data_IF_843240723556
#
_entry.id   IF_843240723556
#
_cell.length_a   1.000
_cell.length_b   1.000
_cell.length_c   1.000
_cell.angle_alpha   90.00
_cell.angle_beta   90.00
_cell.angle_gamma   90.00
#
_symmetry.space_group_name_H-M   'P 1'
#
loop_
_entity.id
_entity.type
_entity.pdbx_description
1 polymer ?
#
# COMPACT_ATOMS: atom_id res chain seq x y z
N UNK A 1 -0.89 -14.06 -9.13
CA UNK A 1 -1.71 -13.58 -8.15
C UNK A 1 -0.33 -12.33 -8.09
N UNK A 2 -0.63 -11.19 -9.42
CA UNK A 2 -0.33 -10.45 -9.64
C UNK A 2 -0.33 -9.35 -8.21
N UNK A 3 1.15 -9.14 -7.72
CA UNK A 3 1.33 -8.62 -6.34
C UNK A 3 0.60 -6.35 -6.64
N UNK A 4 0.38 -6.13 -7.88
CA UNK A 4 0.43 -4.82 -8.62
C UNK A 4 -1.55 -4.78 -8.30
N UNK A 5 -2.09 -5.65 -8.75
CA UNK A 5 -3.41 -6.41 -8.11
C UNK A 5 -3.87 -5.88 -6.88
N UNK A 6 -3.40 -6.37 -5.94
CA UNK A 6 -3.47 -6.40 -4.34
C UNK A 6 -3.30 -5.27 -4.03
N UNK A 7 -2.06 -4.25 -4.51
CA UNK A 7 -1.81 -2.96 -4.14
C UNK A 7 -3.13 -2.25 -4.35
N UNK A 8 -3.48 -1.85 -5.93
CA UNK A 8 -4.65 -1.56 -6.29
C UNK A 8 -5.95 -1.78 -5.47
N UNK A 9 -6.04 -2.95 -5.21
CA UNK A 9 -7.37 -2.83 -4.20
C UNK A 9 -6.88 -2.40 -2.75
N UNK A 10 -5.96 -2.65 -2.30
CA UNK A 10 -5.67 -2.18 -1.27
C UNK A 10 -5.93 -0.29 -1.07
N UNK A 11 -5.46 0.10 -1.97
CA UNK A 11 -5.66 1.33 -2.14
C UNK A 11 -7.19 1.73 -2.18
N UNK A 12 -8.09 0.63 -2.88
CA UNK A 12 -9.54 1.04 -2.93
C UNK A 12 -10.05 1.01 -1.77
N UNK A 13 -9.96 -0.04 -1.27
CA UNK A 13 -10.41 -0.83 0.18
C UNK A 13 -10.03 0.41 1.24
N UNK A 14 -8.71 1.33 1.02
CA UNK A 14 -8.52 1.92 2.17
C UNK A 14 -9.63 3.45 1.47
N UNK A 15 -9.28 3.59 0.60
CA UNK A 15 -10.47 5.09 0.43
C UNK A 15 -12.33 3.92 0.76
N UNK A 16 -12.42 3.17 0.38
CA UNK A 16 -13.92 3.03 0.82
C UNK A 16 -13.94 3.20 2.54
N UNK A 17 -13.27 2.89 2.90
CA UNK A 17 -13.29 3.08 4.70
C UNK A 17 -12.73 4.99 5.01
N UNK A 18 -12.43 5.60 3.85
CA UNK A 18 -12.23 6.75 4.33
C UNK A 18 -10.59 6.85 5.03
N UNK A 19 -10.03 6.48 5.09
CA UNK A 19 -8.13 6.21 5.96
C UNK A 19 -7.51 6.61 4.96
N UNK A 20 -6.74 7.37 5.83
CA UNK A 20 -5.17 7.55 4.86
C UNK A 20 -4.09 6.56 5.07
N UNK A 21 -2.72 6.65 4.62
CA UNK A 21 -2.22 5.40 4.30
C UNK A 21 -1.39 5.42 6.17
N UNK A 22 -1.54 6.35 6.48
CA UNK A 22 -0.66 6.54 7.70
C UNK A 22 -1.94 5.68 9.05
N UNK A 23 -3.33 5.79 8.73
CA UNK A 23 -3.99 5.33 9.41
C UNK A 23 -4.11 3.85 9.08
N UNK A 24 -4.13 3.52 7.75
CA UNK A 24 -4.06 1.90 7.57
C UNK A 24 -3.12 1.78 8.12
N UNK A 25 -1.28 2.01 8.45
CA UNK A 25 -0.78 1.89 8.70
C UNK A 25 -0.38 1.52 9.87
N UNK A 26 -1.05 2.72 10.96
CA UNK A 26 -1.54 2.18 12.55
C UNK A 26 -1.83 0.75 12.60
N UNK A 27 -2.90 0.39 11.84
CA UNK A 27 -4.35 -0.18 12.33
C UNK A 27 -3.33 -1.28 11.58
N UNK A 28 -2.77 -1.56 10.61
CA UNK A 28 -1.81 -3.23 10.49
C UNK A 28 -0.16 -3.00 10.87
N UNK A 29 0.28 -1.81 12.11
CA UNK A 29 1.38 -2.26 12.51
C UNK A 29 2.52 -2.05 11.63
N UNK A 30 2.59 -1.45 10.51
CA UNK A 30 3.30 -1.29 9.29
C UNK A 30 3.66 0.18 9.56
N UNK A 31 4.60 0.97 8.71
CA UNK A 31 5.18 1.97 8.32
C UNK A 31 4.04 2.46 7.17
N UNK A 32 3.94 3.88 7.31
CA UNK A 32 3.25 4.70 6.02
C UNK A 32 3.78 4.22 4.92
N UNK A 33 5.22 4.22 5.07
CA UNK A 33 5.96 3.82 3.86
C UNK A 33 5.62 2.06 3.18
N UNK A 34 5.72 1.72 3.87
CA UNK A 34 5.14 -0.03 3.76
C UNK A 34 3.78 0.12 2.62
N UNK A 35 2.85 0.68 3.39
CA UNK A 35 1.66 1.31 3.20
C UNK A 35 1.69 1.59 1.73
N UNK A 36 2.38 2.52 1.62
CA UNK A 36 2.86 3.61 0.17
C UNK A 36 3.20 2.40 -1.17
N UNK A 37 4.28 1.53 -0.53
CA UNK A 37 4.84 0.64 -1.46
C UNK A 37 4.08 -0.23 -2.19
N UNK A 38 3.61 -0.65 -1.17
CA UNK A 38 2.22 -1.89 -1.88
C UNK A 38 0.96 -0.89 -2.59
N UNK A 39 0.79 -0.45 -2.22
CA UNK A 39 -0.13 0.69 -3.11
C UNK A 39 0.39 1.31 -4.19
N UNK A 40 1.54 1.68 -4.95
CA UNK A 40 2.44 1.92 -5.66
C UNK A 40 3.08 0.69 -6.37
N UNK A 41 3.03 -0.32 -6.21
CA UNK A 41 3.32 -1.38 -6.97
C UNK A 41 5.29 -1.23 -6.81
N UNK A 42 5.86 -0.27 -6.47
CA UNK A 42 7.28 -0.04 -6.25
C UNK A 42 8.22 -0.54 -5.54
N UNK A 43 8.16 -2.09 -6.10
CA UNK A 43 9.52 -2.67 -5.51
C UNK A 43 10.53 -1.94 -6.61
N UNK A 44 11.74 -1.86 -5.50
CA UNK A 44 12.64 -1.07 -5.86
C UNK A 44 13.86 -2.27 -6.51
N UNK A 45 13.38 -2.24 -8.08
CA UNK A 45 13.96 -2.62 -9.22
C UNK A 45 15.11 -1.70 -8.82
N UNK A 46 16.30 -2.23 -8.13
CA UNK A 46 17.76 -1.09 -8.33
C UNK A 46 18.01 -1.33 -9.95
N UNK A 47 18.06 -0.15 -10.93
CA UNK A 47 19.08 -0.01 -11.70
C UNK A 47 20.38 0.20 -11.29
N UNK A 48 21.17 -0.65 -11.16
CA UNK A 48 22.63 -0.82 -11.21
C UNK A 48 23.55 -1.03 -12.23
#
# INVERSE_FOLDING_TARGET
MDPKKIGEFLKVLRREKGLTQEQLAEVLHVSGRSVSRWETGVSQTKGY
#
